data_IF_388957727737
#
_entry.id   IF_388957727737
#
_cell.length_a   1.000
_cell.length_b   1.000
_cell.length_c   1.000
_cell.angle_alpha   90.00
_cell.angle_beta   90.00
_cell.angle_gamma   90.00
#
_symmetry.space_group_name_H-M   'P 1'
#
loop_
_entity.id
_entity.type
_entity.pdbx_description
1 polymer ?
#
# COMPACT_ATOMS: atom_id res chain seq x y z
N UNK A 1 -0.65 1.59 -27.09
CA UNK A 1 0.73 0.44 -26.88
C UNK A 1 -0.17 -0.23 -27.15
N UNK A 2 0.83 -1.71 -28.41
CA UNK A 2 0.25 -2.58 -28.62
C UNK A 2 0.48 -3.71 -27.60
N UNK A 3 -0.77 -4.64 -27.34
CA UNK A 3 -0.48 -5.37 -26.54
C UNK A 3 0.28 -6.37 -26.05
N UNK A 4 0.96 -6.59 -25.18
CA UNK A 4 2.18 -7.04 -25.06
C UNK A 4 2.24 -8.70 -25.24
N UNK A 5 2.87 -10.02 -25.83
CA UNK A 5 2.73 -11.39 -25.99
C UNK A 5 2.29 -12.13 -25.05
N UNK A 6 1.16 -13.05 -25.36
CA UNK A 6 1.55 -14.25 -23.88
C UNK A 6 2.27 -15.25 -23.95
N UNK A 7 3.21 -15.29 -22.84
CA UNK A 7 4.12 -16.34 -22.95
C UNK A 7 3.85 -17.21 -23.74
N UNK A 8 2.62 -18.09 -23.30
CA UNK A 8 2.37 -19.52 -24.33
C UNK A 8 2.34 -18.84 -25.79
N UNK A 9 2.49 -17.93 -25.74
CA UNK A 9 1.91 -17.20 -27.78
C UNK A 9 3.53 -17.32 -28.09
N UNK A 10 4.56 -16.61 -27.10
CA UNK A 10 6.02 -16.27 -27.77
C UNK A 10 6.54 -17.80 -28.05
N UNK A 11 5.89 -18.39 -26.97
CA UNK A 11 6.83 -19.74 -26.48
C UNK A 11 6.37 -20.65 -27.52
N UNK A 12 4.75 -21.02 -28.05
CA UNK A 12 4.90 -21.92 -29.15
C UNK A 12 4.80 -21.12 -30.24
N UNK A 13 5.22 -19.59 -30.13
CA UNK A 13 5.89 -19.34 -31.69
C UNK A 13 7.51 -19.59 -32.13
N UNK A 14 8.16 -19.58 -30.92
CA UNK A 14 9.51 -20.01 -31.52
C UNK A 14 9.77 -21.36 -31.40
N UNK A 15 9.11 -21.90 -30.87
CA UNK A 15 9.28 -23.86 -30.54
C UNK A 15 9.24 -23.83 -31.95
N UNK A 16 7.47 -23.85 -32.48
CA UNK A 16 6.91 -24.11 -34.04
C UNK A 16 8.14 -23.62 -35.05
N UNK A 17 8.41 -22.66 -35.00
CA UNK A 17 9.97 -21.85 -36.17
C UNK A 17 10.80 -23.00 -35.94
N UNK A 18 11.51 -23.11 -34.42
CA UNK A 18 12.51 -23.73 -34.50
C UNK A 18 12.73 -25.28 -34.98
N UNK A 19 11.34 -25.94 -34.57
CA UNK A 19 11.06 -26.90 -35.36
C UNK A 19 10.51 -27.26 -36.95
N UNK A 20 10.03 -26.61 -36.96
CA UNK A 20 10.31 -26.21 -38.84
C UNK A 20 11.23 -25.96 -39.38
N UNK A 21 12.39 -25.10 -38.79
CA UNK A 21 13.57 -24.88 -39.18
C UNK A 21 14.54 -26.47 -39.11
N UNK A 22 14.44 -26.93 -38.17
CA UNK A 22 15.24 -28.44 -37.91
C UNK A 22 14.60 -29.53 -38.73
N UNK A 23 13.61 -29.04 -39.07
CA UNK A 23 12.56 -30.10 -40.07
C UNK A 23 13.41 -29.87 -41.70
N UNK A 24 13.26 -28.50 -42.06
CA UNK A 24 14.04 -27.90 -42.80
C UNK A 24 15.39 -28.22 -43.25
N UNK A 25 16.32 -28.11 -42.43
CA UNK A 25 17.80 -28.53 -42.37
C UNK A 25 17.68 -29.79 -42.26
N UNK A 26 17.52 -30.83 -41.62
CA UNK A 26 16.83 -32.42 -42.01
C UNK A 26 16.26 -32.95 -43.24
N UNK A 27 15.78 -32.41 -43.90
CA UNK A 27 15.53 -32.39 -45.10
C UNK A 27 16.48 -32.05 -46.06
N UNK A 28 16.96 -30.98 -46.14
CA UNK A 28 17.85 -30.58 -47.25
C UNK A 28 19.59 -31.00 -46.58
N UNK A 29 19.52 -31.61 -45.43
CA UNK A 29 21.00 -32.69 -45.47
C UNK A 29 20.73 -33.82 -46.04
N UNK A 30 19.75 -34.88 -46.08
CA UNK A 30 19.11 -35.61 -46.58
C UNK A 30 19.57 -35.77 -48.22
N UNK A 31 18.88 -34.66 -48.47
CA UNK A 31 19.09 -34.48 -50.21
C UNK A 31 20.42 -33.79 -50.68
N UNK A 32 21.21 -33.13 -49.77
CA UNK A 32 22.66 -32.64 -50.41
C UNK A 32 23.51 -34.00 -50.09
N UNK A 33 23.23 -35.01 -48.60
CA UNK A 33 23.48 -35.99 -48.66
C UNK A 33 23.77 -37.09 -49.54
N UNK A 34 22.80 -36.74 -50.73
CA UNK A 34 22.35 -38.05 -51.59
C UNK A 34 23.13 -37.74 -52.97
N UNK A 35 24.10 -36.85 -53.25
CA UNK A 35 25.18 -36.07 -53.78
C UNK A 35 26.13 -36.41 -53.76
N UNK A 36 26.98 -37.12 -52.73
CA UNK A 36 28.55 -37.39 -52.20
C UNK A 36 28.27 -38.96 -52.48
N UNK A 37 29.70 -39.25 -52.51
CA UNK A 37 30.25 -40.60 -52.58
C UNK A 37 29.86 -41.25 -51.03
N UNK A 38 29.14 -42.61 -50.80
CA UNK A 38 28.91 -43.04 -49.58
C UNK A 38 30.04 -43.20 -48.22
N UNK A 39 31.12 -43.06 -48.43
CA UNK A 39 32.26 -43.07 -47.34
C UNK A 39 32.07 -41.67 -46.53
N UNK A 40 32.01 -40.46 -47.73
CA UNK A 40 32.02 -39.27 -46.99
C UNK A 40 30.61 -39.01 -46.21
N UNK A 41 29.60 -39.20 -47.03
CA UNK A 41 28.07 -39.03 -46.77
C UNK A 41 27.99 -39.52 -45.37
N UNK A 42 28.18 -40.01 -44.77
CA UNK A 42 27.64 -40.31 -43.33
C UNK A 42 28.39 -39.71 -42.08
N UNK A 43 29.86 -39.41 -42.54
CA UNK A 43 30.46 -38.61 -41.57
C UNK A 43 29.89 -36.83 -41.42
N UNK A 44 29.94 -36.87 -42.52
CA UNK A 44 29.00 -35.60 -42.63
C UNK A 44 27.44 -35.10 -42.75
N UNK A 45 26.81 -36.10 -42.46
CA UNK A 45 25.08 -36.52 -41.82
C UNK A 45 25.27 -36.64 -40.66
N UNK A 46 26.59 -36.88 -39.33
CA UNK A 46 26.40 -36.98 -38.40
C UNK A 46 27.00 -35.54 -38.03
N UNK A 47 28.35 -35.25 -38.39
CA UNK A 47 28.27 -33.56 -38.21
C UNK A 47 27.34 -32.94 -37.98
N UNK A 48 26.58 -32.83 -39.17
CA UNK A 48 25.59 -31.80 -39.35
C UNK A 48 24.14 -32.12 -38.38
N UNK A 49 23.52 -33.22 -37.94
CA UNK A 49 23.19 -33.75 -37.02
C UNK A 49 23.87 -33.06 -35.69
N UNK A 50 24.90 -33.33 -35.38
CA UNK A 50 24.99 -32.99 -34.10
C UNK A 50 25.33 -31.29 -33.99
N UNK A 51 25.40 -30.78 -35.22
CA UNK A 51 25.60 -28.83 -35.06
C UNK A 51 23.73 -29.19 -34.92
N UNK A 52 23.02 -29.37 -35.78
CA UNK A 52 21.52 -28.73 -35.48
C UNK A 52 21.15 -29.27 -33.90
N UNK A 53 21.65 -30.59 -33.21
CA UNK A 53 21.48 -30.53 -31.97
C UNK A 53 21.95 -29.59 -31.04
N UNK A 54 22.94 -29.15 -30.97
CA UNK A 54 23.99 -28.11 -30.76
C UNK A 54 23.49 -26.79 -30.74
N UNK A 55 22.56 -26.39 -32.03
CA UNK A 55 21.97 -24.98 -32.07
C UNK A 55 20.79 -24.78 -31.28
N UNK A 56 20.02 -26.32 -31.67
CA UNK A 56 18.84 -26.47 -30.59
C UNK A 56 18.68 -26.36 -29.27
N UNK A 57 19.87 -27.11 -28.38
CA UNK A 57 20.25 -26.98 -27.11
C UNK A 57 20.51 -25.11 -26.88
N UNK A 58 21.34 -24.63 -27.71
CA UNK A 58 22.26 -23.27 -27.35
C UNK A 58 20.64 -22.12 -26.99
N UNK A 59 19.90 -22.22 -28.15
CA UNK A 59 18.42 -21.40 -28.44
C UNK A 59 17.58 -21.67 -27.66
N UNK A 60 17.61 -23.25 -27.54
CA UNK A 60 16.71 -23.62 -26.26
C UNK A 60 16.51 -23.29 -25.30
N UNK A 61 17.91 -23.06 -24.48
CA UNK A 61 18.12 -22.24 -23.53
C UNK A 61 18.54 -21.10 -23.82
N UNK A 62 18.72 -20.45 -24.04
CA UNK A 62 18.85 -18.89 -24.21
C UNK A 62 17.32 -18.60 -24.46
N UNK A 63 16.47 -18.90 -25.28
CA UNK A 63 14.83 -18.44 -25.17
C UNK A 63 14.15 -19.18 -23.58
N UNK A 64 14.42 -20.29 -23.41
CA UNK A 64 13.77 -20.14 -21.77
C UNK A 64 14.44 -19.33 -20.68
N UNK A 65 15.84 -19.23 -20.67
CA UNK A 65 16.41 -18.22 -20.03
C UNK A 65 16.18 -16.91 -20.09
N UNK A 66 15.86 -16.51 -21.48
CA UNK A 66 15.29 -15.25 -21.60
C UNK A 66 13.74 -14.55 -21.21
N UNK A 67 13.02 -15.62 -21.18
CA UNK A 67 11.56 -15.57 -21.57
C UNK A 67 11.12 -16.40 -20.06
N UNK A 68 11.70 -16.85 -19.54
CA UNK A 68 11.03 -17.55 -18.25
C UNK A 68 12.10 -16.91 -17.13
N UNK A 69 13.34 -17.50 -17.16
CA UNK A 69 13.84 -17.62 -15.91
C UNK A 69 14.10 -16.35 -15.41
N UNK A 70 14.73 -15.08 -15.94
CA UNK A 70 15.57 -13.77 -16.09
C UNK A 70 14.30 -13.17 -15.75
N UNK A 71 12.86 -13.04 -16.18
CA UNK A 71 12.06 -12.88 -15.72
C UNK A 71 11.28 -13.02 -14.14
N UNK A 72 11.64 -14.31 -13.98
CA UNK A 72 10.79 -14.84 -12.59
C UNK A 72 12.18 -14.31 -11.33
N UNK A 73 12.92 -14.60 -12.01
CA UNK A 73 13.95 -14.26 -11.07
C UNK A 73 14.02 -13.19 -10.75
N UNK A 74 13.68 -11.53 -11.24
CA UNK A 74 13.85 -10.33 -10.99
C UNK A 74 12.54 -10.28 -10.03
N UNK A 75 11.19 -10.90 -10.53
CA UNK A 75 9.85 -10.58 -9.65
C UNK A 75 10.49 -11.54 -8.42
N UNK A 76 11.13 -12.33 -8.18
CA UNK A 76 11.48 -13.18 -6.97
C UNK A 76 12.19 -12.22 -5.84
N UNK A 77 13.22 -11.77 -6.79
CA UNK A 77 14.45 -11.22 -6.24
C UNK A 77 13.20 -9.68 -5.60
N UNK A 78 12.69 -9.01 -6.29
CA UNK A 78 11.84 -7.84 -5.42
C UNK A 78 10.94 -8.44 -4.69
N UNK A 79 10.08 -9.27 -4.56
CA UNK A 79 9.24 -10.60 -3.70
C UNK A 79 9.77 -10.60 -2.09
N UNK A 80 11.07 -11.06 -2.40
CA UNK A 80 12.32 -11.24 -1.38
C UNK A 80 12.81 -9.84 -1.03
N UNK A 81 13.49 -8.63 -1.44
CA UNK A 81 13.37 -7.32 -1.12
C UNK A 81 12.05 -6.91 -0.59
N UNK A 82 10.79 -6.88 -0.48
CA UNK A 82 10.01 -6.51 -0.24
C UNK A 82 9.78 -6.77 1.41
N UNK A 83 9.75 -8.53 1.61
CA UNK A 83 9.51 -9.16 2.72
C UNK A 83 11.20 -8.91 3.31
N UNK A 84 12.49 -8.30 2.89
CA UNK A 84 13.50 -7.51 3.83
C UNK A 84 12.80 -6.42 4.57
N UNK A 85 12.01 -6.26 4.12
CA UNK A 85 11.57 -4.71 4.31
C UNK A 85 11.90 -3.11 3.43
N UNK A 86 12.36 -3.35 2.39
CA UNK A 86 13.05 -2.63 0.96
C UNK A 86 10.88 -2.36 0.62
N UNK A 87 10.30 -1.97 1.14
CA UNK A 87 9.19 -1.64 0.33
C UNK A 87 9.11 -0.46 -0.69
N UNK A 88 10.08 0.10 -1.09
CA UNK A 88 10.55 1.05 -2.33
C UNK A 88 10.66 0.41 -3.53
N UNK A 89 11.24 -0.85 -3.41
CA UNK A 89 11.27 -1.74 -4.43
C UNK A 89 10.33 -1.98 -5.33
N UNK A 90 10.11 -2.04 -6.44
CA UNK A 90 9.38 -2.17 -7.30
C UNK A 90 9.59 -3.48 -8.19
N UNK A 91 8.85 -4.06 -9.11
CA UNK A 91 9.25 -5.32 -10.10
C UNK A 91 9.09 -4.51 -11.11
N UNK A 92 10.15 -4.83 -12.15
CA UNK A 92 10.09 -4.14 -13.47
C UNK A 92 9.88 -4.37 -14.18
N UNK A 93 9.02 -4.01 -15.74
CA UNK A 93 8.21 -4.22 -16.45
C UNK A 93 8.84 -5.62 -17.14
N UNK A 94 8.16 -6.39 -17.89
CA UNK A 94 8.49 -7.37 -18.51
C UNK A 94 7.96 -7.51 -19.70
N UNK A 95 9.07 -8.40 -20.99
CA UNK A 95 8.62 -8.40 -22.28
C UNK A 95 7.43 -9.32 -22.57
N UNK A 96 6.70 -10.45 -21.81
CA UNK A 96 5.29 -10.82 -22.16
C UNK A 96 4.85 -10.79 -20.67
N UNK A 97 2.87 -10.61 -21.43
CA UNK A 97 2.09 -9.85 -20.73
C UNK A 97 1.80 -10.88 -19.51
N UNK A 98 2.41 -12.38 -19.67
CA UNK A 98 1.89 -12.60 -17.98
C UNK A 98 2.70 -12.57 -16.81
N UNK A 99 4.18 -12.23 -17.10
CA UNK A 99 5.22 -11.38 -15.93
C UNK A 99 4.71 -10.02 -15.73
N UNK A 100 4.32 -9.63 -16.87
CA UNK A 100 4.21 -8.02 -16.62
C UNK A 100 3.12 -7.67 -15.60
N UNK A 101 1.60 -8.77 -15.92
CA UNK A 101 0.90 -8.94 -14.86
C UNK A 101 1.63 -9.31 -13.57
N UNK A 102 2.00 -10.14 -13.50
CA UNK A 102 2.50 -10.81 -12.11
C UNK A 102 3.06 -9.74 -11.31
N UNK A 103 4.10 -8.95 -11.96
CA UNK A 103 5.11 -7.54 -11.72
C UNK A 103 4.25 -6.66 -10.99
N UNK A 104 2.71 -5.94 -12.07
CA UNK A 104 1.77 -5.71 -11.56
C UNK A 104 0.96 -5.98 -10.42
N UNK A 105 0.82 -7.03 -9.71
CA UNK A 105 -0.07 -7.71 -9.46
C UNK A 105 0.74 -7.50 -7.70
N UNK A 106 2.25 -8.18 -8.00
CA UNK A 106 3.52 -7.76 -6.55
C UNK A 106 3.21 -6.40 -6.21
N UNK A 107 3.42 -5.39 -7.07
CA UNK A 107 3.51 -3.90 -7.03
C UNK A 107 2.53 -3.52 -6.40
N UNK A 108 0.85 -4.29 -6.71
CA UNK A 108 -0.09 -3.54 -6.10
C UNK A 108 -0.13 -3.99 -4.46
N UNK A 109 0.09 -5.21 -4.22
CA UNK A 109 0.04 -5.85 -3.05
C UNK A 109 1.39 -5.20 -2.36
N UNK A 110 2.23 -5.03 -2.86
CA UNK A 110 3.60 -3.54 -1.85
C UNK A 110 2.64 -2.20 -1.57
N UNK A 111 2.00 -1.93 -2.49
CA UNK A 111 1.55 -0.45 -2.01
C UNK A 111 0.33 -0.79 -1.15
N UNK A 112 -0.56 -1.93 -0.64
CA UNK A 112 -1.49 -2.50 0.12
C UNK A 112 -0.84 -2.66 1.54
N UNK A 113 0.54 -3.30 1.70
CA UNK A 113 1.32 -3.46 2.44
C UNK A 113 1.86 -1.86 3.15
N UNK A 114 2.14 -0.77 2.40
CA UNK A 114 2.79 0.13 2.88
C UNK A 114 1.49 1.25 3.51
N UNK A 115 0.59 1.18 2.75
CA UNK A 115 -0.97 1.70 3.46
C UNK A 115 -1.35 1.21 5.03
N UNK A 116 -1.41 0.36 4.87
CA UNK A 116 -1.37 -0.57 6.02
C UNK A 116 -0.71 -0.48 7.04
N UNK A 117 0.42 -0.67 7.28
CA UNK A 117 1.66 -0.25 7.85
C UNK A 117 1.63 1.45 8.37
N UNK A 118 1.04 2.59 7.17
CA UNK A 118 0.81 3.26 7.80
C UNK A 118 -0.11 3.92 8.95
N UNK A 119 -0.94 2.87 8.17
CA UNK A 119 -2.61 3.06 8.89
C UNK A 119 -2.07 2.81 10.64
N UNK A 120 -1.50 1.20 10.77
CA UNK A 120 -0.79 1.02 12.40
C UNK A 120 -0.22 1.90 13.00
N UNK A 121 0.67 2.16 12.45
CA UNK A 121 1.89 3.39 12.99
C UNK A 121 0.76 4.41 13.21
N UNK A 122 -0.45 5.13 12.56
CA UNK A 122 -1.51 6.43 13.35
C UNK A 122 -1.84 5.65 14.18
N UNK A 123 -2.67 4.08 13.98
CA UNK A 123 -3.52 3.91 15.23
C UNK A 123 -3.22 3.92 16.41
N UNK A 124 -1.65 3.45 16.48
CA UNK A 124 -0.42 2.89 17.94
C UNK A 124 -0.12 4.40 18.40
N UNK A 125 -0.02 5.44 17.71
CA UNK A 125 0.34 6.48 17.87
C UNK A 125 -0.99 7.26 18.63
N UNK A 126 -2.48 7.24 17.98
CA UNK A 126 -3.19 7.83 19.05
C UNK A 126 -3.51 7.10 20.12
N UNK A 127 -3.58 6.07 19.54
CA UNK A 127 -3.84 5.17 21.23
C UNK A 127 -2.92 4.93 22.06
N UNK A 128 -1.19 5.30 22.04
CA UNK A 128 -0.26 6.23 23.43
C UNK A 128 -0.72 7.50 23.37
N UNK A 129 -0.99 8.11 22.73
CA UNK A 129 -1.45 9.56 22.46
C UNK A 129 -2.77 9.56 24.05
N UNK A 130 -3.62 8.75 23.75
CA UNK A 130 -5.14 8.59 24.63
C UNK A 130 -4.55 7.74 25.51
N UNK A 131 -3.59 6.92 26.19
CA UNK A 131 -3.29 6.46 27.39
C UNK A 131 -2.63 7.77 27.98
N UNK A 132 -1.75 8.45 27.45
CA UNK A 132 -0.71 9.63 28.07
C UNK A 132 -2.29 10.56 28.32
N UNK A 133 -3.07 10.49 27.62
CA UNK A 133 -4.06 12.07 27.92
C UNK A 133 -4.80 11.73 28.56
N UNK A 134 -5.36 10.21 29.25
CA UNK A 134 -6.13 9.81 30.66
C UNK A 134 -5.46 9.56 31.79
N UNK A 135 -3.89 9.54 31.65
CA UNK A 135 -3.64 9.60 32.79
C UNK A 135 -3.15 10.92 33.26
N UNK A 136 -2.91 11.95 32.41
CA UNK A 136 -2.78 13.27 32.47
C UNK A 136 -4.18 14.07 32.72
N UNK A 137 -5.35 13.59 32.13
CA UNK A 137 -6.35 14.22 32.94
C UNK A 137 -7.03 13.83 34.38
N UNK A 138 -6.40 12.18 34.69
CA UNK A 138 -6.37 11.86 36.27
C UNK A 138 -5.91 12.82 37.00
N UNK A 139 -4.22 12.66 36.55
CA UNK A 139 -3.19 13.57 37.47
C UNK A 139 -3.18 14.94 37.54
N UNK A 140 -3.87 15.66 36.60
CA UNK A 140 -4.18 17.24 36.78
C UNK A 140 -5.52 17.46 37.20
N UNK A 141 -6.77 16.68 36.92
CA UNK A 141 -8.08 16.66 37.30
C UNK A 141 -7.93 16.37 39.18
N UNK A 142 -6.79 16.06 39.93
CA UNK A 142 -7.07 15.77 41.23
C UNK A 142 -6.06 17.10 41.76
N UNK A 143 -5.52 17.74 41.54
CA UNK A 143 -5.00 19.35 41.88
C UNK A 143 -5.90 20.45 41.24
N UNK A 144 -6.70 20.12 40.33
CA UNK A 144 -7.57 21.14 40.21
C UNK A 144 -9.16 21.12 41.01
N UNK A 145 -9.50 19.47 41.32
CA UNK A 145 -10.38 19.19 42.53
C UNK A 145 -10.26 19.73 43.40
N UNK A 146 -9.04 20.15 43.91
CA UNK A 146 -8.78 20.32 45.29
C UNK A 146 -8.59 22.36 45.44
N UNK A 147 -7.82 22.99 44.32
CA UNK A 147 -7.73 23.85 43.79
C UNK A 147 -9.72 24.68 43.61
N UNK A 148 -10.31 23.98 43.25
CA UNK A 148 -12.04 24.03 43.64
C UNK A 148 -12.56 24.02 44.57
N UNK A 149 -11.78 23.60 45.62
CA UNK A 149 -12.63 23.16 46.93
C UNK A 149 -11.72 24.50 48.14
N UNK A 150 -10.50 25.06 47.99
CA UNK A 150 -9.91 26.09 48.18
C UNK A 150 -10.61 27.25 47.82
N UNK A 151 -11.56 27.67 46.64
CA UNK A 151 -12.04 28.53 46.21
C UNK A 151 -13.36 28.67 46.94
N UNK A 152 -13.74 27.55 46.96
CA UNK A 152 -15.33 27.06 48.09
C UNK A 152 -15.22 27.70 49.05
N UNK A 153 -13.67 27.02 49.81
CA UNK A 153 -13.96 27.81 51.19
C UNK A 153 -13.40 29.52 51.57
N UNK A 154 -12.56 30.27 50.23
CA UNK A 154 -12.42 31.48 50.12
C UNK A 154 -13.76 32.33 50.09
N UNK A 155 -14.56 31.45 48.89
CA UNK A 155 -16.01 32.00 48.88
C UNK A 155 -16.67 32.09 50.21
N UNK A 156 -16.91 31.16 51.15
CA UNK A 156 -17.23 31.40 52.23
C UNK A 156 -16.69 32.23 53.05
N UNK A 157 -15.60 32.38 53.13
CA UNK A 157 -14.95 33.17 54.16
C UNK A 157 -15.16 34.67 53.74
N UNK A 158 -15.67 34.74 53.11
CA UNK A 158 -16.24 36.22 52.53
C UNK A 158 -15.00 36.97 51.18
N UNK A 159 -14.30 36.10 50.64
CA UNK A 159 -13.50 36.27 49.60
C UNK A 159 -14.41 37.44 48.91
N UNK A 160 -13.62 38.47 48.33
CA UNK A 160 -14.50 39.39 46.81
C UNK A 160 -14.66 38.32 45.63
N UNK A 161 -15.70 38.35 45.39
CA UNK A 161 -17.32 37.36 44.59
C UNK A 161 -16.47 37.48 43.05
N UNK A 162 -15.76 39.06 42.63
CA UNK A 162 -15.14 39.16 41.43
C UNK A 162 -14.05 38.41 41.43
N UNK A 163 -13.11 37.83 42.36
CA UNK A 163 -12.05 37.45 42.05
C UNK A 163 -12.62 35.75 42.13
N UNK A 164 -12.81 35.66 43.08
CA UNK A 164 -13.43 34.18 42.98
C UNK A 164 -14.52 33.56 41.74
N UNK A 165 -14.91 34.63 41.31
CA UNK A 165 -15.68 34.01 39.78
C UNK A 165 -14.48 34.19 38.76
N UNK A 166 -13.85 34.87 38.58
CA UNK A 166 -12.78 35.17 37.84
C UNK A 166 -11.47 34.08 38.03
N UNK A 167 -11.57 33.49 39.15
CA UNK A 167 -10.37 32.12 39.18
C UNK A 167 -11.03 30.86 38.98
N UNK A 168 -12.44 30.66 39.56
CA UNK A 168 -13.52 29.56 38.89
C UNK A 168 -13.56 29.12 37.28
N UNK A 169 -14.05 30.26 36.81
CA UNK A 169 -13.87 30.28 35.52
C UNK A 169 -12.92 30.02 34.74
N UNK A 170 -11.27 30.32 34.99
CA UNK A 170 -10.03 29.76 34.82
C UNK A 170 -10.17 28.17 34.76
N UNK A 171 -10.19 28.07 36.06
CA UNK A 171 -10.45 26.62 36.68
C UNK A 171 -11.26 25.60 35.69
N UNK A 172 -12.51 26.12 35.31
CA UNK A 172 -13.34 25.15 34.55
C UNK A 172 -12.54 25.40 33.37
N UNK A 173 -11.89 26.19 32.84
CA UNK A 173 -11.03 26.26 31.37
C UNK A 173 -10.44 25.41 31.41
N UNK A 174 -9.67 25.60 32.30
CA UNK A 174 -8.54 24.06 32.17
C UNK A 174 -8.65 22.73 32.56
N UNK A 175 -9.81 22.76 32.75
CA UNK A 175 -10.68 20.89 33.09
C UNK A 175 -11.00 21.00 31.81
N UNK A 176 -11.92 21.94 31.23
CA UNK A 176 -12.19 21.65 29.95
C UNK A 176 -11.11 21.68 28.84
N UNK A 177 -10.03 21.77 28.85
CA UNK A 177 -8.80 22.28 27.65
C UNK A 177 -8.28 20.46 28.04
N UNK A 178 -8.19 20.07 29.86
CA UNK A 178 -7.75 18.58 30.01
C UNK A 178 -8.63 17.84 28.98
N UNK A 179 -10.07 18.11 29.78
CA UNK A 179 -11.10 17.01 29.05
C UNK A 179 -10.59 16.73 27.67
N UNK A 180 -10.88 17.79 26.87
CA UNK A 180 -10.16 17.50 25.11
C UNK A 180 -9.12 17.05 24.56
N UNK A 181 -8.82 17.19 25.84
CA UNK A 181 -7.57 16.11 25.43
C UNK A 181 -7.61 14.27 24.75
N UNK A 182 -8.38 14.53 26.05
CA UNK A 182 -9.27 13.18 26.27
C UNK A 182 -9.95 12.51 24.53
N UNK A 183 -10.75 13.54 24.67
CA UNK A 183 -11.20 13.31 23.18
C UNK A 183 -10.85 12.89 21.54
N UNK A 184 -9.42 13.78 21.61
CA UNK A 184 -8.71 13.47 20.49
C UNK A 184 -7.84 12.40 20.29
N UNK A 185 -8.43 11.56 21.29
CA UNK A 185 -7.27 10.52 21.19
C UNK A 185 -8.20 8.72 21.10
N UNK A 186 -9.52 9.08 22.12
CA UNK A 186 -10.44 7.94 21.66
C UNK A 186 -10.63 7.48 20.37
N UNK A 187 -10.57 6.58 20.13
CA UNK A 187 -11.07 5.95 18.79
C UNK A 187 -12.48 6.22 18.82
N UNK A 188 -13.04 6.73 18.05
CA UNK A 188 -14.88 6.58 17.48
C UNK A 188 -14.99 5.08 17.11
N UNK A 189 -15.12 4.08 18.38
CA UNK A 189 -16.15 3.42 17.92
C UNK A 189 -17.55 3.77 18.42
N UNK A 190 -17.98 4.84 17.96
CA UNK A 190 -19.14 5.06 17.85
C UNK A 190 -20.34 4.38 16.93
N UNK A 191 -20.66 3.51 17.94
CA UNK A 191 -22.08 2.49 17.22
C UNK A 191 -22.86 3.50 16.55
N UNK A 192 -23.13 3.29 14.97
CA UNK A 192 -23.53 3.85 13.81
C UNK A 192 -24.96 3.68 14.39
N UNK A 193 -25.95 5.11 14.74
CA UNK A 193 -27.73 5.05 14.82
C UNK A 193 -27.93 5.96 14.60
N UNK A 194 -29.37 5.74 14.00
CA UNK A 194 -30.23 6.61 13.48
C UNK A 194 -30.02 7.78 14.07
N UNK A 195 -29.58 8.82 12.68
CA UNK A 195 -29.36 10.50 13.41
C UNK A 195 -30.26 11.41 12.12
N UNK A 196 -30.81 12.13 13.00
CA UNK A 196 -31.59 13.26 12.37
C UNK A 196 -30.70 14.96 11.99
N UNK A 197 -30.38 13.81 10.58
CA UNK A 197 -29.17 15.31 10.22
C UNK A 197 -29.88 16.51 10.07
N UNK A 198 -31.06 16.70 9.92
CA UNK A 198 -31.51 18.46 9.96
C UNK A 198 -30.78 19.19 11.45
N UNK A 199 -31.54 18.24 12.56
CA UNK A 199 -31.45 18.46 13.73
C UNK A 199 -29.35 18.85 14.29
N UNK A 200 -28.95 17.86 13.59
CA UNK A 200 -27.49 18.38 13.64
C UNK A 200 -26.77 19.63 12.87
N UNK A 201 -27.46 19.69 11.84
CA UNK A 201 -27.36 21.28 10.95
C UNK A 201 -27.52 22.50 11.40
N UNK A 202 -28.78 22.39 11.86
CA UNK A 202 -29.55 23.66 12.74
C UNK A 202 -28.71 23.70 14.20
N UNK A 203 -28.05 22.49 14.79
CA UNK A 203 -27.25 22.68 15.96
C UNK A 203 -25.66 23.38 15.75
N UNK A 204 -25.08 22.83 14.50
CA UNK A 204 -23.98 23.19 13.53
C UNK A 204 -23.98 24.61 13.27
N UNK A 205 -25.51 24.83 12.73
CA UNK A 205 -25.63 26.44 12.11
C UNK A 205 -25.65 27.30 13.76
N UNK A 206 -26.11 26.84 14.53
CA UNK A 206 -26.20 27.97 16.01
C UNK A 206 -25.02 28.09 16.10
N UNK A 207 -24.80 27.42 16.17
CA UNK A 207 -22.98 27.55 17.13
C UNK A 207 -22.20 28.51 15.82
N UNK A 208 -21.80 28.31 14.77
CA UNK A 208 -21.12 28.79 13.97
C UNK A 208 -21.64 30.45 13.63
N UNK A 209 -22.51 30.87 13.74
CA UNK A 209 -23.75 31.84 13.88
C UNK A 209 -23.02 32.49 15.08
N UNK A 210 -23.67 31.91 16.14
CA UNK A 210 -23.22 32.43 17.86
C UNK A 210 -20.96 32.81 17.37
N UNK A 211 -20.59 32.21 17.16
CA UNK A 211 -19.11 32.51 16.99
C UNK A 211 -18.60 33.24 16.05
N UNK A 212 -19.73 33.50 14.83
CA UNK A 212 -19.51 34.92 13.54
C UNK A 212 -19.20 34.49 12.61
N UNK A 213 -19.01 33.16 12.40
CA UNK A 213 -17.96 32.79 11.50
C UNK A 213 -18.74 32.53 10.04
N UNK A 214 -20.19 32.92 9.94
CA UNK A 214 -21.46 32.75 8.96
C UNK A 214 -21.76 34.26 8.97
N UNK A 215 -20.47 35.71 8.97
CA UNK A 215 -21.62 37.00 8.64
C UNK A 215 -21.46 37.75 7.56
N UNK A 216 -21.02 36.44 6.54
CA UNK A 216 -20.75 36.66 4.86
C UNK A 216 -21.98 36.22 4.20
N UNK A 217 -22.19 34.95 5.04
CA UNK A 217 -23.24 33.92 4.46
C UNK A 217 -24.27 34.26 4.60
N UNK A 218 -25.44 34.14 3.95
CA UNK A 218 -27.01 33.85 4.49
C UNK A 218 -27.53 32.42 4.29
N UNK A 219 -27.52 31.19 5.37
CA UNK A 219 -27.79 30.26 4.80
C UNK A 219 -29.49 30.27 5.19
N UNK A 220 -30.51 29.27 4.75
CA UNK A 220 -31.51 29.00 5.36
C UNK A 220 -31.00 27.15 5.16
N UNK A 221 -31.52 26.71 6.31
CA UNK A 221 -31.59 25.34 6.85
C UNK A 221 -33.28 24.77 6.82
N UNK A 222 -33.61 24.73 5.29
CA UNK A 222 -35.26 23.90 5.57
C UNK A 222 -35.28 22.70 6.23
#
# INVERSE_FOLDING_TARGET
>A
MPAKPALRTELLFYLSFLAAAALLVGVATILVASTFAPERTFILVMLLVALEVAIFVVFGRHLVSRLVLWPLERVVATADAVADGDLARRAPDAETRDFATLAERLNRMTDHLLDAQGQLVRSEKLASIGRLAAGIAHEVGNPLGAIGTYIEVLRRRGADPEVVAGVTRELERIDRIVRGLLDYARPQEEALAPLDAGAVLRGAYGLLEAQGALKSVRASLE
#
